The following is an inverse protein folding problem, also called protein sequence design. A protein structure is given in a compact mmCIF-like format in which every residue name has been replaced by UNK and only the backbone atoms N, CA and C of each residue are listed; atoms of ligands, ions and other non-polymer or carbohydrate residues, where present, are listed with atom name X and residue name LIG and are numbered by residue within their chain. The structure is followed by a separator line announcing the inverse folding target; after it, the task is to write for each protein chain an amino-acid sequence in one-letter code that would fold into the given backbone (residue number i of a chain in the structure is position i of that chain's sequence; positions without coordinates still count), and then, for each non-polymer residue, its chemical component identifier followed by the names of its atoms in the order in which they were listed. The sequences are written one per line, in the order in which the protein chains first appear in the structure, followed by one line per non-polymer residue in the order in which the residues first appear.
data_IF_181288828846
#
_entry.id   IF_181288828846
#
_cell.length_a   1.000
_cell.length_b   1.000
_cell.length_c   1.000
_cell.angle_alpha   90.00
_cell.angle_beta   90.00
_cell.angle_gamma   90.00
#
_symmetry.space_group_name_H-M   'P 1'
#
loop_
_entity.id
_entity.type
_entity.pdbx_description
1 polymer ?
#
# COMPACT_ATOMS: atom_id res chain seq x y z
N UNK A 1 -2.63 -29.69 -2.88
CA UNK A 1 -1.71 -29.34 -1.50
C UNK A 1 -3.00 -28.80 -0.53
N UNK A 2 -2.64 -29.93 1.10
CA UNK A 2 -3.49 -30.12 1.76
C UNK A 2 -3.20 -28.78 2.85
N UNK A 3 -4.03 -28.59 3.85
CA UNK A 3 -3.75 -27.44 4.73
C UNK A 3 -2.64 -27.98 5.54
N UNK A 4 -2.49 -30.00 6.01
CA UNK A 4 -1.24 -29.79 6.87
C UNK A 4 -0.04 -30.06 6.25
N UNK A 5 -0.16 -30.27 4.83
CA UNK A 5 0.99 -30.20 4.48
C UNK A 5 1.97 -28.53 4.38
N UNK A 6 0.91 -27.63 4.27
CA UNK A 6 1.54 -26.33 4.70
C UNK A 6 1.72 -26.40 6.22
N UNK A 7 1.10 -26.60 6.98
CA UNK A 7 1.70 -26.76 8.73
C UNK A 7 3.22 -27.29 8.76
N UNK A 8 3.23 -28.23 7.93
CA UNK A 8 4.62 -29.14 7.69
C UNK A 8 5.89 -28.05 7.66
N UNK A 9 5.32 -27.44 6.15
CA UNK A 9 6.15 -26.21 5.62
C UNK A 9 6.15 -25.51 6.10
N UNK A 10 5.65 -24.90 7.22
CA UNK A 10 5.98 -23.94 7.87
C UNK A 10 7.10 -24.07 8.88
N UNK A 11 6.36 -24.92 9.59
CA UNK A 11 7.29 -25.99 10.72
C UNK A 11 8.85 -25.89 10.23
N UNK A 12 8.78 -26.82 9.72
CA UNK A 12 10.22 -26.90 8.92
C UNK A 12 10.96 -25.36 8.34
N UNK A 13 10.33 -24.60 7.82
CA UNK A 13 11.24 -23.45 8.11
C UNK A 13 10.98 -22.82 9.22
N UNK A 14 10.12 -22.58 10.05
CA UNK A 14 10.35 -22.02 11.24
C UNK A 14 11.34 -22.73 12.13
N UNK A 15 11.91 -23.86 11.88
CA UNK A 15 12.56 -24.63 12.91
C UNK A 15 14.19 -23.54 12.15
N UNK A 16 14.22 -22.94 11.14
CA UNK A 16 15.67 -22.49 10.82
C UNK A 16 15.29 -21.45 11.50
N UNK A 17 14.46 -20.61 12.14
CA UNK A 17 14.72 -19.23 12.76
C UNK A 17 14.98 -19.59 14.09
N UNK A 18 15.44 -18.87 14.81
CA UNK A 18 15.46 -18.21 15.92
C UNK A 18 14.17 -18.51 16.66
N UNK A 19 13.64 -19.16 17.69
CA UNK A 19 12.43 -19.58 18.28
C UNK A 19 12.22 -17.58 19.06
N UNK A 20 13.46 -17.16 19.93
CA UNK A 20 13.38 -16.20 20.36
C UNK A 20 13.30 -14.54 19.64
N UNK A 21 13.21 -14.68 18.30
CA UNK A 21 13.31 -13.76 17.04
C UNK A 21 11.91 -13.02 17.27
N UNK A 22 11.88 -12.15 16.74
CA UNK A 22 10.25 -11.13 16.30
C UNK A 22 9.18 -12.17 15.53
N UNK A 23 8.16 -11.59 15.81
CA UNK A 23 7.03 -12.05 14.87
C UNK A 23 7.34 -11.35 13.76
N UNK A 24 7.45 -10.60 13.44
CA UNK A 24 7.93 -10.27 11.98
C UNK A 24 9.10 -10.80 11.59
N UNK A 25 10.23 -11.40 12.19
CA UNK A 25 11.40 -11.93 11.57
C UNK A 25 10.68 -13.13 11.25
N UNK A 26 10.00 -13.99 11.95
CA UNK A 26 9.09 -15.53 11.74
C UNK A 26 8.31 -15.00 10.02
N UNK A 27 7.62 -14.16 10.23
CA UNK A 27 6.76 -13.87 9.06
C UNK A 27 7.44 -13.49 8.04
N UNK A 28 8.69 -13.07 8.04
CA UNK A 28 9.31 -12.66 6.83
C UNK A 28 10.33 -13.70 6.21
N UNK A 29 10.45 -14.70 6.80
CA UNK A 29 11.06 -16.34 6.99
C UNK A 29 9.97 -16.86 5.42
N UNK A 30 8.65 -16.99 6.32
CA UNK A 30 7.99 -17.72 5.55
C UNK A 30 6.78 -17.19 4.75
N UNK A 31 7.17 -15.85 4.50
CA UNK A 31 6.63 -14.95 3.52
C UNK A 31 6.21 -15.50 2.43
N UNK A 32 7.44 -16.29 1.59
CA UNK A 32 7.33 -17.09 0.27
C UNK A 32 6.21 -17.95 -0.26
N UNK A 33 5.63 -18.72 1.27
CA UNK A 33 5.11 -20.31 1.45
C UNK A 33 3.76 -19.57 1.69
N UNK A 34 3.48 -18.29 2.58
CA UNK A 34 1.95 -17.01 2.86
C UNK A 34 1.65 -17.30 1.47
N UNK A 35 2.48 -16.05 0.94
CA UNK A 35 1.71 -15.67 -0.81
C UNK A 35 1.39 -16.93 -1.72
N UNK A 36 2.57 -18.29 -1.80
CA UNK A 36 1.47 -19.35 -2.87
C UNK A 36 0.31 -19.58 -2.06
N UNK A 37 0.30 -19.75 -0.96
CA UNK A 37 -1.60 -20.04 -0.16
C UNK A 37 -2.05 -19.43 -0.42
N UNK A 38 -1.64 -18.07 -0.25
CA UNK A 38 -3.18 -16.61 -0.58
C UNK A 38 -2.95 -17.01 -2.09
N UNK A 39 -2.00 -17.06 -3.03
CA UNK A 39 -2.30 -17.42 -4.51
C UNK A 39 -3.54 -18.47 -4.71
N UNK A 40 -3.30 -19.51 -4.01
CA UNK A 40 -4.26 -20.70 -4.36
C UNK A 40 -5.67 -20.00 -3.67
N UNK A 41 -5.85 -19.15 -2.89
CA UNK A 41 -7.19 -18.45 -2.30
C UNK A 41 -7.60 -18.93 -1.12
N UNK A 42 -6.30 -19.21 -0.34
CA UNK A 42 -6.72 -19.61 0.98
C UNK A 42 -6.99 -18.07 2.03
N UNK A 43 -8.30 -18.53 3.23
CA UNK A 43 -8.08 -17.07 3.68
C UNK A 43 -6.88 -16.34 4.66
N UNK A 44 -6.86 -15.61 4.60
CA UNK A 44 -6.29 -15.22 5.77
C UNK A 44 -6.22 -15.71 6.97
N UNK A 45 -7.52 -15.83 7.65
CA UNK A 45 -7.86 -16.44 8.78
C UNK A 45 -7.23 -18.23 8.79
N UNK A 46 -7.09 -18.89 8.38
CA UNK A 46 -6.72 -20.25 8.20
C UNK A 46 -4.92 -20.15 8.31
N UNK A 47 -4.96 -19.35 7.45
CA UNK A 47 -3.04 -19.42 7.50
C UNK A 47 -2.52 -18.46 9.15
N UNK A 48 -3.59 -17.89 9.77
CA UNK A 48 -2.99 -17.47 11.09
C UNK A 48 -3.71 -18.65 12.10
N UNK A 49 -4.23 -19.49 12.02
CA UNK A 49 -4.71 -20.63 13.03
C UNK A 49 -3.35 -21.35 12.62
N UNK A 50 -3.50 -21.98 11.38
CA UNK A 50 -1.77 -22.32 11.08
C UNK A 50 -0.36 -22.17 11.61
N UNK A 51 -0.38 -20.88 11.93
CA UNK A 51 0.74 -20.46 11.97
C UNK A 51 0.80 -20.45 13.78
N UNK A 52 0.21 -20.10 14.25
CA UNK A 52 -0.59 -20.75 15.93
C UNK A 52 -0.22 -21.67 15.74
N UNK A 53 -0.60 -22.56 15.36
CA UNK A 53 -0.29 -24.23 15.76
C UNK A 53 0.95 -24.56 15.47
N UNK A 54 1.97 -23.82 14.50
CA UNK A 54 3.27 -24.06 14.69
C UNK A 54 4.30 -22.99 15.12
N UNK A 55 2.99 -22.36 16.55
CA UNK A 55 4.05 -22.03 18.16
C UNK A 55 3.86 -20.37 17.38
N UNK A 56 4.01 -19.73 16.39
CA UNK A 56 4.27 -18.20 16.29
C UNK A 56 2.54 -17.84 16.74
N UNK A 57 2.57 -17.31 17.90
CA UNK A 57 0.96 -16.76 18.81
C UNK A 57 0.94 -15.42 17.95
N UNK A 58 0.05 -15.04 16.93
CA UNK A 58 -0.40 -13.49 16.40
C UNK A 58 -1.81 -13.83 16.26
N UNK A 59 -2.19 -12.00 16.47
CA UNK A 59 -3.85 -12.29 15.92
C UNK A 59 -3.91 -11.54 14.34
N UNK A 60 -4.83 -11.64 13.61
CA UNK A 60 -4.88 -11.22 12.51
C UNK A 60 -4.59 -9.71 12.20
N UNK A 61 -4.88 -8.72 12.76
CA UNK A 61 -4.15 -7.51 12.92
C UNK A 61 -2.69 -7.51 12.55
N UNK A 62 -2.49 -8.22 13.57
CA UNK A 62 -0.88 -8.00 13.86
C UNK A 62 -0.06 -8.79 12.47
N UNK A 63 -0.53 -9.82 12.18
CA UNK A 63 -0.12 -10.84 10.88
C UNK A 63 -0.52 -9.77 9.46
N UNK A 64 -1.52 -8.85 9.55
CA UNK A 64 -1.55 -8.08 8.30
C UNK A 64 -0.47 -6.61 8.24
N UNK A 65 -0.13 -6.20 9.28
CA UNK A 65 0.73 -5.75 9.54
C UNK A 65 2.37 -6.01 9.30
N UNK A 66 2.54 -6.92 9.60
CA UNK A 66 4.05 -7.86 9.81
C UNK A 66 4.14 -8.20 8.29
N UNK A 67 2.88 -8.61 7.62
CA UNK A 67 2.96 -8.97 6.00
C UNK A 67 3.33 -7.61 5.51
N UNK A 68 2.47 -6.58 5.63
CA UNK A 68 2.52 -5.25 4.63
C UNK A 68 4.42 -5.01 4.69
N UNK A 69 4.93 -5.12 6.12
CA UNK A 69 6.41 -4.81 6.31
C UNK A 69 7.05 -5.63 5.88
N UNK A 70 6.78 -7.05 5.81
CA UNK A 70 7.58 -7.85 5.42
C UNK A 70 7.73 -7.90 3.45
N UNK A 71 6.51 -7.54 2.94
CA UNK A 71 6.69 -7.30 1.80
C UNK A 71 7.54 -5.74 1.73
N UNK A 72 7.56 -4.73 2.41
CA UNK A 72 8.70 -3.74 2.03
C UNK A 72 9.63 -4.43 2.40
N UNK A 73 10.29 -4.81 2.66
CA UNK A 73 11.64 -5.41 3.09
C UNK A 73 12.19 -6.17 1.89
N UNK A 74 11.07 -7.58 1.89
CA UNK A 74 11.85 -8.22 0.47
C UNK A 74 11.74 -7.47 -0.79
N UNK A 75 10.90 -6.46 -1.29
CA UNK A 75 10.88 -5.71 -2.22
C UNK A 75 12.17 -4.95 -2.64
N UNK A 76 12.66 -4.31 -1.06
CA UNK A 76 13.92 -3.99 -0.97
C UNK A 76 15.20 -4.59 -1.27
N UNK A 77 15.21 -5.93 -0.60
CA UNK A 77 16.51 -6.64 -1.04
C UNK A 77 16.26 -7.19 -2.15
N UNK A 78 15.10 -7.98 -2.98
CA UNK A 78 15.08 -7.61 -4.51
C UNK A 78 16.38 -6.49 -4.92
N UNK A 79 15.70 -5.62 -4.66
CA UNK A 79 16.07 -4.08 -5.40
C UNK A 79 17.73 -4.24 -5.32
N UNK A 80 18.17 -4.95 -4.16
CA UNK A 80 19.85 -4.80 -3.64
C UNK A 80 20.37 -5.73 -4.23
N UNK A 81 20.04 -6.65 -4.36
CA UNK A 81 20.25 -8.37 -5.06
C UNK A 81 20.64 -8.09 -6.22
N UNK A 82 19.98 -7.57 -7.21
CA UNK A 82 19.98 -7.24 -8.47
C UNK A 82 20.82 -5.67 -8.58
N UNK A 83 22.13 -5.89 -9.08
CA UNK A 83 23.05 -4.78 -9.16
C UNK A 83 22.81 -3.62 -9.61
N UNK A 84 23.13 -2.90 -8.72
CA UNK A 84 23.29 -1.04 -9.30
C UNK A 84 22.64 -0.92 -10.50
N UNK A 85 21.52 0.14 -10.35
CA UNK A 85 20.90 1.24 -11.07
C UNK A 85 20.54 2.30 -9.89
N UNK A 86 21.28 3.12 -9.17
CA UNK A 86 21.19 3.83 -8.45
C UNK A 86 20.51 5.64 -10.03
N UNK A 87 19.65 5.71 -10.24
CA UNK A 87 18.78 6.24 -11.50
C UNK A 87 17.63 6.66 -10.89
N UNK A 88 18.25 7.72 -9.93
CA UNK A 88 17.19 9.14 -10.09
C UNK A 88 17.97 9.88 -8.64
N UNK A 89 19.73 10.30 -9.56
CA UNK A 89 19.91 11.42 -9.06
C UNK A 89 20.68 12.34 -10.38
N UNK A 90 20.35 13.38 -10.42
CA UNK A 90 20.47 14.62 -11.48
C UNK A 90 20.70 14.49 -13.01
N UNK A 91 19.38 14.58 -13.74
CA UNK A 91 19.69 16.07 -14.58
C UNK A 91 18.66 16.76 -14.39
N UNK A 92 18.87 18.11 -14.45
CA UNK A 92 19.88 19.30 -14.72
C UNK A 92 19.18 20.50 -14.81
N UNK A 93 20.06 21.14 -13.92
CA UNK A 93 19.69 22.95 -14.01
C UNK A 93 19.45 23.50 -15.06
N UNK A 94 18.49 24.42 -15.15
CA UNK A 94 18.59 25.48 -15.68
C UNK A 94 17.35 26.39 -14.78
N UNK A 95 18.27 27.53 -14.15
CA UNK A 95 17.14 28.66 -13.93
C UNK A 95 16.52 29.29 -15.02
N UNK A 96 15.32 29.86 -14.47
CA UNK A 96 14.23 30.90 -15.07
C UNK A 96 13.86 31.69 -14.25
N UNK A 97 14.21 32.37 -13.33
CA UNK A 97 13.61 33.55 -12.35
C UNK A 97 12.78 34.23 -13.77
N UNK A 98 11.14 34.09 -13.03
CA UNK A 98 10.82 35.61 -13.58
C UNK A 98 9.40 35.74 -12.55
N UNK A 99 9.38 36.48 -11.92
CA UNK A 99 7.87 37.06 -11.04
C UNK A 99 7.01 37.42 -11.69
N UNK A 100 5.47 37.08 -12.08
CA UNK A 100 4.40 38.09 -12.05
C UNK A 100 3.22 37.38 -11.69
N UNK A 101 2.93 38.52 -10.95
CA UNK A 101 1.58 38.94 -10.37
C UNK A 101 0.01 38.21 -11.06
N UNK A 102 -0.62 37.54 -10.99
CA UNK A 102 -2.09 38.14 -10.17
C UNK A 102 -2.76 36.70 -9.82
N UNK A 103 -4.02 36.94 -9.38
CA UNK A 103 -4.80 35.59 -8.63
C UNK A 103 -5.97 35.52 -9.58
N UNK A 104 -6.25 34.43 -9.77
CA UNK A 104 -7.61 33.69 -10.33
C UNK A 104 -8.00 32.72 -10.59
N UNK A 105 -8.90 32.75 -9.08
CA UNK A 105 -9.29 31.01 -8.50
C UNK A 105 -10.29 30.10 -9.57
N UNK A 106 -9.83 29.26 -9.99
CA UNK A 106 -10.26 27.88 -9.98
C UNK A 106 -9.64 26.70 -9.22
N UNK A 107 -10.59 26.38 -8.18
CA UNK A 107 -9.99 25.38 -7.69
C UNK A 107 -10.13 24.18 -8.24
N UNK A 108 -9.52 23.51 -8.73
CA UNK A 108 -9.17 22.55 -9.41
C UNK A 108 -9.00 21.02 -8.70
N UNK A 109 -9.89 19.91 -8.74
CA UNK A 109 -9.87 19.36 -8.06
C UNK A 109 -8.41 18.15 -7.79
N UNK A 110 -8.16 19.09 -6.23
CA UNK A 110 -6.83 18.58 -6.28
C UNK A 110 -6.79 16.82 -5.81
N UNK A 111 -6.27 15.94 -7.06
CA UNK A 111 -6.19 14.92 -7.23
C UNK A 111 -4.90 14.75 -5.67
N UNK A 112 -5.08 13.99 -4.62
CA UNK A 112 -4.23 14.42 -3.56
C UNK A 112 -2.92 14.01 -4.45
N UNK A 113 -1.80 14.22 -4.28
CA UNK A 113 -0.34 14.46 -5.55
C UNK A 113 0.19 13.15 -4.56
N UNK A 114 1.29 11.98 -4.69
CA UNK A 114 2.09 10.71 -4.44
C UNK A 114 2.85 11.57 -2.70
N UNK A 115 2.22 10.97 -1.49
CA UNK A 115 2.38 11.22 -0.11
C UNK A 115 4.11 11.18 0.12
N UNK A 116 4.87 11.69 -0.07
CA UNK A 116 6.11 11.44 -0.62
C UNK A 116 7.01 11.65 0.89
N UNK A 117 6.52 12.73 1.86
CA UNK A 117 6.64 12.72 3.51
C UNK A 117 5.73 12.52 4.36
N UNK A 118 5.90 12.82 5.45
CA UNK A 118 5.68 12.64 6.93
C UNK A 118 4.59 14.24 6.95
N UNK A 119 5.39 14.69 6.32
CA UNK A 119 4.42 16.50 6.46
C UNK A 119 2.97 16.07 5.35
N UNK A 120 3.21 15.61 4.71
CA UNK A 120 2.54 15.53 3.20
C UNK A 120 1.01 14.95 3.69
N UNK A 121 1.42 13.77 4.87
CA UNK A 121 0.32 13.13 5.13
C UNK A 121 -0.36 13.76 6.04
N UNK A 122 0.18 14.62 6.96
CA UNK A 122 -0.32 15.22 7.98
C UNK A 122 -0.99 16.24 7.05
N UNK A 123 -0.99 17.07 6.48
CA UNK A 123 -2.02 17.73 5.21
C UNK A 123 -3.04 17.02 4.49
N UNK A 124 -3.10 15.81 4.33
CA UNK A 124 -4.18 14.94 3.85
C UNK A 124 -5.02 14.54 4.96
N UNK A 125 -4.67 14.47 5.98
CA UNK A 125 -5.11 13.99 7.55
C UNK A 125 -6.10 15.60 7.46
N UNK A 126 -5.41 16.71 7.40
CA UNK A 126 -6.11 17.89 8.10
C UNK A 126 -7.22 18.47 7.37
N UNK A 127 -7.16 17.94 6.06
CA UNK A 127 -7.90 18.08 4.62
C UNK A 127 -9.48 17.87 5.19
N UNK A 128 -10.04 18.80 5.48
CA UNK A 128 -11.83 19.16 5.82
C UNK A 128 -12.70 19.27 4.40
N UNK A 129 -13.23 18.07 4.44
CA UNK A 129 -14.06 17.90 2.86
C UNK A 129 -15.65 18.30 3.16
N UNK A 130 -15.92 19.24 2.48
CA UNK A 130 -16.95 20.48 2.57
C UNK A 130 -18.38 19.22 1.84
N UNK A 131 -19.27 18.72 2.76
CA UNK A 131 -20.29 17.80 1.98
C UNK A 131 -21.27 18.36 1.41
N UNK A 132 -21.60 19.42 1.73
CA UNK A 132 -22.76 20.01 0.97
C UNK A 132 -22.18 20.95 -0.21
N UNK A 133 -20.52 21.04 -0.48
CA UNK A 133 -19.92 21.47 -1.38
C UNK A 133 -20.05 20.32 -2.73
N UNK A 134 -19.93 19.01 -2.26
CA UNK A 134 -19.83 17.91 -2.39
C UNK A 134 -20.77 17.39 -3.45
N UNK A 135 -22.23 17.74 -2.71
CA UNK A 135 -23.19 17.27 -2.81
C UNK A 135 -23.99 18.32 -4.05
N UNK A 136 -23.78 19.23 -3.98
CA UNK A 136 -23.83 20.65 -4.98
C UNK A 136 -23.51 20.16 -6.50
N UNK A 137 -21.68 19.98 -6.24
CA UNK A 137 -21.35 19.31 -7.61
C UNK A 137 -21.29 18.52 -8.17
N UNK A 138 -22.14 17.28 -7.37
CA UNK A 138 -22.72 15.95 -7.91
C UNK A 138 -24.14 16.47 -8.74
N UNK A 139 -24.48 17.49 -8.01
CA UNK A 139 -26.21 17.80 -8.68
C UNK A 139 -25.59 18.39 -9.74
N UNK A 140 -24.72 19.07 -10.27
CA UNK A 140 -24.28 20.13 -11.21
C UNK A 140 -23.43 19.28 -12.09
N UNK A 141 -22.90 18.03 -12.27
CA UNK A 141 -22.33 17.20 -12.81
C UNK A 141 -23.98 17.04 -13.53
N UNK A 142 -24.54 16.51 -12.94
CA UNK A 142 -25.47 15.46 -13.62
C UNK A 142 -26.68 15.92 -14.32
N UNK A 143 -26.46 17.55 -14.47
CA UNK A 143 -27.30 18.82 -14.96
C UNK A 143 -26.70 18.85 -15.99
N UNK A 144 -25.42 18.92 -16.16
CA UNK A 144 -24.84 19.27 -17.14
C UNK A 144 -24.69 17.76 -18.28
N UNK A 145 -24.63 16.69 -17.88
CA UNK A 145 -24.60 15.44 -18.30
C UNK A 145 -25.84 15.27 -19.09
N UNK A 146 -27.42 15.86 -18.58
CA UNK A 146 -28.73 15.50 -18.98
C UNK A 146 -28.89 16.05 -20.04
N UNK A 147 -28.62 17.85 -20.20
CA UNK A 147 -28.36 18.63 -20.63
C UNK A 147 -27.44 18.32 -22.20
N UNK A 148 -26.53 17.40 -21.87
CA UNK A 148 -25.54 16.98 -22.94
C UNK A 148 -26.08 16.03 -23.79
N UNK A 149 -27.00 15.03 -22.94
CA UNK A 149 -27.91 14.00 -23.85
C UNK A 149 -29.50 14.40 -24.37
N UNK A 150 -29.70 15.65 -24.33
CA UNK A 150 -30.66 16.46 -25.25
C UNK A 150 -30.61 17.26 -25.95
N UNK A 151 -28.91 17.62 -26.20
CA UNK A 151 -29.17 18.25 -27.35
C UNK A 151 -27.42 17.35 -27.67
N UNK A 152 -27.42 16.70 -28.59
CA UNK A 152 -26.84 15.38 -29.30
C UNK A 152 -26.58 16.20 -30.80
N UNK A 153 -25.35 17.12 -31.24
CA UNK A 153 -25.37 17.50 -32.51
C UNK A 153 -25.80 16.09 -33.64
#
# INVERSE_FOLDING_TARGET
MTPEQYVEQFRTVLANVDTRASVATHIRAVLPLIEARLASGSPYRAIVEDLNACGVTINLNTFKVAMRRARAVHAQTRLHQGGVNPASAACKATATEQPTTAPRRDPAPVRPGRINTPEDLAKVRDQTIDLDALREEGLSLRRAAKRNALEPD
#
